data_IF_329552101442
#
_entry.id   IF_329552101442
#
_cell.length_a   1.000
_cell.length_b   1.000
_cell.length_c   1.000
_cell.angle_alpha   90.00
_cell.angle_beta   90.00
_cell.angle_gamma   90.00
#
_symmetry.space_group_name_H-M   'P 1'
#
loop_
_entity.id
_entity.type
_entity.pdbx_description
1 polymer ?
#
# COMPACT_ATOMS: atom_id res chain seq x y z
N UNK A 1 12.53 2.73 7.39
CA UNK A 1 12.89 1.54 7.74
C UNK A 1 11.74 0.37 6.80
N UNK A 2 12.24 -0.79 6.17
CA UNK A 2 11.33 -1.61 5.34
C UNK A 2 10.08 -1.84 5.65
N UNK A 3 8.78 -1.47 4.66
CA UNK A 3 7.39 -1.76 5.50
C UNK A 3 7.77 -3.38 5.98
N UNK A 4 6.96 -4.00 7.26
CA UNK A 4 6.68 -5.62 6.79
C UNK A 4 5.10 -5.64 6.47
N UNK A 5 4.65 -5.65 4.92
CA UNK A 5 3.56 -5.82 4.47
C UNK A 5 3.94 -6.29 3.08
N UNK A 6 2.81 -7.69 3.30
CA UNK A 6 2.94 -8.34 2.21
C UNK A 6 1.31 -8.05 0.68
N UNK A 7 1.14 -8.04 -0.28
CA UNK A 7 0.22 -7.39 -0.70
C UNK A 7 0.39 -8.39 -1.90
N UNK A 8 -0.47 -9.57 -2.40
CA UNK A 8 -1.17 -10.53 -3.12
C UNK A 8 -1.31 -10.27 -4.38
N UNK A 9 -1.68 -8.65 -4.75
CA UNK A 9 -2.05 -8.25 -6.05
C UNK A 9 -2.39 -6.67 -6.01
N UNK A 10 -2.22 -6.23 -6.50
CA UNK A 10 -2.50 -4.44 -6.84
C UNK A 10 -3.48 -4.31 -7.88
N UNK A 11 -4.69 -3.56 -8.07
CA UNK A 11 -5.36 -3.36 -8.49
C UNK A 11 -5.28 -1.62 -9.05
N UNK A 12 -4.61 -1.16 -9.96
CA UNK A 12 -4.87 0.32 -10.52
C UNK A 12 -6.18 0.91 -11.16
N UNK A 13 -6.47 1.90 -11.44
CA UNK A 13 -6.91 2.63 -11.89
C UNK A 13 -8.44 4.05 -11.03
N UNK A 14 -9.48 4.11 -11.18
CA UNK A 14 -9.97 4.75 -10.56
C UNK A 14 -10.44 4.92 -9.20
N UNK A 15 -10.60 3.41 -8.28
CA UNK A 15 -10.84 3.41 -7.30
C UNK A 15 -9.54 2.37 -6.77
N UNK A 16 -8.89 2.59 -7.00
CA UNK A 16 -7.75 1.31 -6.69
C UNK A 16 -7.14 0.77 -5.18
N UNK A 17 -6.77 -0.50 -5.06
CA UNK A 17 -6.70 -1.14 -4.26
C UNK A 17 -5.80 -1.95 -4.16
N UNK A 18 -5.25 -2.24 -3.03
CA UNK A 18 -4.65 -4.14 -2.79
C UNK A 18 -5.19 -5.07 -2.20
N UNK A 19 -5.16 -6.27 -2.68
CA UNK A 19 -5.30 -7.44 -1.91
C UNK A 19 -4.20 -7.73 -0.79
N UNK A 20 -4.50 -7.70 0.40
CA UNK A 20 -3.66 -7.71 1.54
C UNK A 20 -3.39 -9.59 1.65
N UNK A 21 -2.47 -9.66 2.78
CA UNK A 21 -2.01 -11.53 3.06
C UNK A 21 -3.64 -12.28 3.34
N UNK A 22 -4.54 -11.72 4.01
CA UNK A 22 -5.64 -12.61 3.92
C UNK A 22 -6.96 -12.22 2.78
N UNK A 23 -6.09 -11.75 1.69
CA UNK A 23 -7.44 -11.84 0.65
C UNK A 23 -8.03 -10.21 0.82
N UNK A 24 -8.21 -9.72 1.79
CA UNK A 24 -9.13 -8.47 2.04
C UNK A 24 -8.51 -7.07 0.78
N UNK A 25 -9.33 -6.22 0.62
CA UNK A 25 -9.32 -5.51 -0.16
C UNK A 25 -8.77 -3.90 1.16
N UNK A 26 -7.84 -3.53 0.45
CA UNK A 26 -7.35 -2.36 1.26
C UNK A 26 -7.25 -0.96 0.21
N UNK A 27 -7.87 0.02 0.91
CA UNK A 27 -7.80 1.11 0.06
C UNK A 27 -6.60 2.36 0.33
N UNK A 28 -6.30 3.07 -0.27
CA UNK A 28 -5.50 4.69 0.11
C UNK A 28 -6.34 4.97 1.38
N UNK A 29 -5.57 5.70 2.21
CA UNK A 29 -5.93 6.34 3.98
C UNK A 29 -5.95 5.02 5.11
N UNK A 30 -6.20 3.83 4.71
CA UNK A 30 -5.44 2.76 5.55
C UNK A 30 -4.45 2.08 6.13
N UNK A 31 -4.84 1.98 7.47
CA UNK A 31 -3.65 1.82 8.36
C UNK A 31 -3.26 0.41 8.60
N UNK A 32 -1.60 0.38 8.12
CA UNK A 32 -1.02 -1.09 8.23
C UNK A 32 -0.11 -1.78 8.60
N UNK A 33 0.58 -3.06 9.47
CA UNK A 33 1.38 -3.19 10.17
C UNK A 33 2.41 -1.92 10.62
N UNK A 34 3.23 -2.04 12.01
CA UNK A 34 4.24 -1.00 11.96
C UNK A 34 3.90 0.58 11.66
N UNK A 35 2.79 0.99 11.60
CA UNK A 35 1.86 2.36 11.46
C UNK A 35 2.11 2.66 10.28
N UNK A 36 2.41 2.00 9.01
CA UNK A 36 2.63 2.23 8.01
C UNK A 36 1.16 3.31 7.53
N UNK A 37 1.06 3.79 6.66
CA UNK A 37 -0.43 4.23 5.96
C UNK A 37 -0.26 3.35 4.34
N UNK A 38 -1.16 3.14 4.09
CA UNK A 38 -1.36 3.59 2.18
C UNK A 38 -1.37 4.63 1.84
N UNK A 39 -0.57 5.04 1.47
CA UNK A 39 -0.61 6.65 0.97
C UNK A 39 -1.47 6.74 -0.41
N UNK A 40 -1.04 5.85 -1.50
CA UNK A 40 -1.46 6.02 -2.72
C UNK A 40 -1.03 4.74 -3.80
N UNK A 41 -1.83 5.19 -4.44
CA UNK A 41 -1.49 3.82 -5.99
C UNK A 41 -1.79 4.35 -7.24
N UNK A 42 -0.71 4.94 -8.10
CA UNK A 42 -0.73 5.38 -8.92
C UNK A 42 -0.02 4.74 -10.07
N UNK A 43 -0.03 4.87 -11.19
CA UNK A 43 0.75 4.35 -12.25
C UNK A 43 1.23 3.00 -11.84
N UNK A 44 1.95 2.85 -11.52
CA UNK A 44 2.81 1.21 -11.56
C UNK A 44 3.60 1.13 -10.01
N UNK A 45 2.74 2.19 -9.23
CA UNK A 45 3.72 2.55 -7.65
C UNK A 45 2.80 2.01 -6.95
N UNK A 46 3.32 1.45 -5.90
CA UNK A 46 2.46 1.73 -4.54
C UNK A 46 2.98 2.00 -3.40
N UNK A 47 2.71 3.18 -2.77
CA UNK A 47 3.60 4.30 -2.01
C UNK A 47 2.56 4.15 -0.56
N UNK A 48 3.46 3.99 -0.02
CA UNK A 48 3.68 3.87 1.64
C UNK A 48 4.21 5.18 2.82
N UNK A 49 3.61 5.12 3.51
CA UNK A 49 4.16 6.15 4.49
C UNK A 49 3.91 5.89 6.23
N UNK A 50 4.82 6.52 6.59
CA UNK A 50 5.29 6.39 8.30
C UNK A 50 5.73 7.75 8.72
N UNK A 51 4.91 8.90 9.18
CA UNK A 51 5.28 9.71 9.79
C UNK A 51 6.18 10.77 8.43
N UNK A 52 7.32 10.60 8.36
CA UNK A 52 8.43 11.45 7.75
C UNK A 52 9.19 10.58 6.36
N UNK A 53 9.01 9.34 7.12
CA UNK A 53 9.13 8.17 5.90
C UNK A 53 8.06 8.15 5.01
N UNK A 54 8.87 7.56 3.70
CA UNK A 54 8.56 7.31 2.53
C UNK A 54 8.83 5.83 1.55
N UNK A 55 7.94 5.33 1.40
CA UNK A 55 8.66 3.58 1.17
C UNK A 55 8.12 3.49 -0.15
N UNK A 56 8.01 3.27 -1.35
CA UNK A 56 7.72 3.18 -2.99
C UNK A 56 8.19 2.06 -3.23
N UNK A 57 7.25 0.68 -4.01
CA UNK A 57 7.85 -0.42 -4.56
C UNK A 57 7.05 -0.33 -5.29
N UNK A 58 7.85 -0.52 -7.09
CA UNK A 58 7.29 -0.92 -8.35
C UNK A 58 6.59 -2.61 -8.59
N UNK A 59 5.70 -2.54 -9.28
CA UNK A 59 5.14 -3.37 -9.57
C UNK A 59 6.16 -4.18 -11.18
#
# INVERSE_FOLDING_TARGET
ATPRVRFQAVWFGRNPYVIDEHGKRVYPGALLPDNWRLDSIDGDQVRLVRGQERFAFTL
#
